data_IF_732899940649
#
_entry.id   IF_732899940649
#
_cell.length_a   1.000
_cell.length_b   1.000
_cell.length_c   1.000
_cell.angle_alpha   90.00
_cell.angle_beta   90.00
_cell.angle_gamma   90.00
#
_symmetry.space_group_name_H-M   'P 1'
#
loop_
_entity.id
_entity.type
_entity.pdbx_description
1 polymer ?
#
# COMPACT_ATOMS: atom_id res chain seq x y z
N UNK A 1 -3.62 -11.03 3.65
CA UNK A 1 -3.49 -10.35 2.31
C UNK A 1 -3.04 -10.83 1.49
N UNK A 2 -4.52 -10.47 0.30
CA UNK A 2 -4.07 -10.79 -1.53
C UNK A 2 -2.57 -10.57 -2.00
N UNK A 3 -2.53 -11.71 -2.96
CA UNK A 3 -0.89 -11.72 -3.50
C UNK A 3 -1.56 -10.70 -4.40
N UNK A 4 -0.45 -9.44 -4.80
CA UNK A 4 -0.82 -8.15 -5.87
C UNK A 4 0.55 -8.56 -7.15
N UNK A 5 -0.25 -9.02 -8.34
CA UNK A 5 0.51 -8.83 -9.29
C UNK A 5 0.70 -7.41 -9.64
N UNK A 6 1.66 -7.30 -10.07
CA UNK A 6 2.25 -5.53 -10.14
C UNK A 6 2.02 -5.59 -11.98
N UNK A 7 1.47 -4.34 -12.19
CA UNK A 7 1.06 -4.47 -13.93
C UNK A 7 1.70 -2.70 -14.37
N UNK A 8 1.56 -2.98 -15.54
CA UNK A 8 2.19 -1.58 -15.76
C UNK A 8 1.80 -0.29 -15.15
N UNK A 9 2.57 0.70 -14.84
CA UNK A 9 1.93 2.15 -14.40
C UNK A 9 1.22 2.96 -15.71
N UNK A 10 0.42 3.90 -15.30
CA UNK A 10 -0.91 4.48 -16.30
C UNK A 10 -0.30 5.21 -17.36
N UNK A 11 -0.16 5.73 -18.51
CA UNK A 11 0.62 6.37 -19.52
C UNK A 11 0.47 7.95 -19.10
N UNK A 12 -0.65 8.09 -18.93
CA UNK A 12 -0.43 9.95 -17.84
C UNK A 12 0.24 10.10 -16.63
N UNK A 13 1.04 8.65 -16.02
CA UNK A 13 1.76 9.03 -15.34
C UNK A 13 3.42 9.01 -15.96
N UNK A 14 3.45 7.83 -16.81
CA UNK A 14 5.07 8.09 -17.68
C UNK A 14 5.00 9.36 -18.63
N UNK A 15 4.20 9.57 -19.41
CA UNK A 15 4.30 10.83 -20.32
C UNK A 15 4.44 11.86 -18.45
N UNK A 16 3.72 12.15 -17.91
CA UNK A 16 4.41 13.25 -16.97
C UNK A 16 5.24 13.46 -16.25
N UNK A 17 5.69 12.12 -16.22
CA UNK A 17 7.32 11.94 -15.25
C UNK A 17 8.65 12.53 -16.86
N UNK A 18 7.92 12.02 -17.63
CA UNK A 18 8.51 12.23 -18.91
C UNK A 18 8.27 14.15 -19.09
N UNK A 19 7.88 15.22 -18.29
CA UNK A 19 7.88 16.22 -18.62
C UNK A 19 9.19 16.86 -18.41
N UNK A 20 10.36 15.55 -17.49
CA UNK A 20 11.08 16.25 -16.63
C UNK A 20 12.52 16.95 -18.00
N UNK A 21 12.76 18.36 -16.92
CA UNK A 21 13.91 18.69 -18.11
C UNK A 21 14.61 19.74 -17.01
N UNK A 22 15.61 20.45 -17.56
CA UNK A 22 16.76 21.65 -16.66
C UNK A 22 16.10 22.43 -15.29
N UNK A 23 14.43 23.18 -15.65
CA UNK A 23 14.28 23.51 -14.85
C UNK A 23 13.17 23.12 -13.73
N UNK A 24 12.69 22.02 -14.17
CA UNK A 24 11.98 21.13 -13.31
C UNK A 24 11.87 19.05 -13.33
N UNK A 25 11.95 19.05 -12.24
CA UNK A 25 11.68 17.42 -12.12
C UNK A 25 10.40 16.75 -11.16
N UNK A 26 10.29 15.71 -12.03
CA UNK A 26 9.61 15.42 -11.32
C UNK A 26 9.31 15.01 -9.47
N UNK A 27 8.18 15.40 -8.89
CA UNK A 27 8.47 14.76 -7.23
C UNK A 27 7.39 14.53 -7.05
N UNK A 28 7.03 13.31 -5.77
CA UNK A 28 5.70 13.03 -5.84
C UNK A 28 4.60 14.21 -5.33
N UNK A 29 5.69 15.00 -4.23
CA UNK A 29 4.70 16.14 -3.58
C UNK A 29 4.44 16.87 -4.90
N UNK A 30 4.76 16.85 -6.14
CA UNK A 30 3.96 17.34 -6.98
C UNK A 30 3.13 16.68 -7.74
N UNK A 31 2.71 15.16 -7.43
CA UNK A 31 1.94 14.28 -8.14
C UNK A 31 0.37 14.99 -7.91
N UNK A 32 -0.31 15.38 -8.71
CA UNK A 32 -1.54 15.81 -8.23
C UNK A 32 -2.43 15.98 -9.67
N UNK A 33 -3.77 16.14 -9.30
CA UNK A 33 -5.04 16.12 -10.01
C UNK A 33 -5.25 15.02 -11.17
N UNK A 34 -4.91 15.09 -12.80
CA UNK A 34 -5.36 13.99 -13.20
C UNK A 34 -4.39 12.57 -13.00
N UNK A 35 -3.54 12.97 -12.63
CA UNK A 35 -1.67 12.06 -12.85
C UNK A 35 -2.08 10.81 -11.66
N UNK A 36 -2.74 11.35 -10.38
CA UNK A 36 -2.68 11.17 -9.10
C UNK A 36 -4.05 10.64 -9.30
N UNK A 37 -5.21 10.91 -9.67
CA UNK A 37 -6.59 9.91 -10.10
C UNK A 37 -5.98 8.34 -10.65
N UNK A 38 -5.50 8.41 -11.61
CA UNK A 38 -5.24 7.49 -12.77
C UNK A 38 -4.34 6.62 -11.83
N UNK A 39 -2.89 7.16 -11.36
CA UNK A 39 -2.19 6.17 -10.47
C UNK A 39 -3.13 5.22 -9.76
N UNK A 40 -3.82 6.22 -8.69
CA UNK A 40 -4.46 5.42 -8.08
C UNK A 40 -5.71 4.44 -8.21
N UNK A 41 -6.23 4.72 -9.65
CA UNK A 41 -7.06 4.24 -10.09
C UNK A 41 -6.57 2.93 -10.58
N UNK A 42 -5.04 3.01 -11.06
CA UNK A 42 -4.69 1.72 -11.68
C UNK A 42 -4.17 0.85 -10.21
N UNK A 43 -3.91 1.18 -9.15
CA UNK A 43 -3.47 0.27 -8.18
C UNK A 43 -5.25 0.18 -7.50
N UNK A 44 -6.09 0.72 -7.30
CA UNK A 44 -7.25 0.09 -7.13
C UNK A 44 -7.45 -1.32 -7.97
N UNK A 45 -7.88 -1.11 -9.23
CA UNK A 45 -7.57 -1.84 -10.31
C UNK A 45 -6.82 -3.37 -10.22
N UNK A 46 -4.99 -3.02 -10.14
CA UNK A 46 -4.52 -4.10 -9.90
C UNK A 46 -4.50 -4.88 -8.64
N UNK A 47 -5.32 -4.20 -7.55
CA UNK A 47 -5.66 -4.87 -6.45
C UNK A 47 -6.94 -5.61 -6.27
N UNK A 48 -7.53 -5.40 -7.41
CA UNK A 48 -9.16 -6.16 -7.24
C UNK A 48 -10.01 -5.16 -6.87
N UNK A 49 -10.10 -3.78 -6.28
CA UNK A 49 -10.82 -3.29 -5.66
C UNK A 49 -10.36 -3.54 -3.94
N UNK A 50 -9.26 -4.13 -3.46
CA UNK A 50 -9.11 -4.38 -2.11
C UNK A 50 -7.87 -3.85 -1.61
N UNK A 51 -8.15 -3.43 -0.35
CA UNK A 51 -6.69 -2.24 0.46
C UNK A 51 -5.88 -3.62 0.43
N UNK A 52 -4.83 -3.07 -0.04
CA UNK A 52 -3.58 -3.51 0.00
C UNK A 52 -3.13 -4.95 1.47
N UNK A 53 -3.40 -4.28 2.54
CA UNK A 53 -3.23 -4.70 3.79
C UNK A 53 -4.58 -5.60 4.40
N UNK A 54 -5.45 -4.57 4.63
CA UNK A 54 -7.01 -5.57 5.13
C UNK A 54 -7.91 -6.56 4.35
N UNK A 55 -7.59 -5.76 3.18
CA UNK A 55 -8.35 -6.57 2.13
C UNK A 55 -9.68 -6.06 2.33
N UNK A 56 -9.89 -5.28 2.64
CA UNK A 56 -11.29 -4.05 2.99
C UNK A 56 -11.25 -3.48 1.60
N UNK A 57 -12.65 -3.46 1.11
CA UNK A 57 -13.27 -2.83 -0.28
C UNK A 57 -12.79 -1.57 -0.10
N UNK A 58 -11.66 -1.04 -1.25
CA UNK A 58 -11.43 0.55 -1.61
C UNK A 58 -13.00 1.06 -1.80
N UNK A 59 -12.57 2.54 -0.96
CA UNK A 59 -13.84 3.31 -1.32
C UNK A 59 -12.91 4.36 -2.19
N UNK A 60 -13.33 4.89 -3.48
CA UNK A 60 -12.40 5.80 -3.81
C UNK A 60 -12.21 7.26 -2.93
N UNK A 61 -13.21 7.98 -2.24
CA UNK A 61 -12.86 8.64 -1.28
C UNK A 61 -12.07 8.68 -0.07
N UNK A 62 -12.15 7.84 0.19
CA UNK A 62 -11.52 7.05 1.55
C UNK A 62 -10.56 5.82 1.37
N UNK A 63 -9.49 5.98 0.34
CA UNK A 63 -8.37 5.41 0.41
C UNK A 63 -6.99 6.33 -0.24
N UNK A 64 -5.83 6.26 -0.48
CA UNK A 64 -4.79 6.85 -0.27
C UNK A 64 -3.84 6.11 -1.28
N UNK A 65 -2.94 6.70 -1.48
CA UNK A 65 -1.66 5.77 -2.35
C UNK A 65 -0.63 5.48 -1.31
N UNK A 66 -0.28 4.29 -1.13
CA UNK A 66 0.60 3.73 0.29
C UNK A 66 1.90 3.83 -1.06
N UNK A 67 2.92 3.94 -0.10
CA UNK A 67 4.58 2.98 -0.55
C UNK A 67 4.68 2.10 0.52
N UNK A 68 5.01 1.11 -0.22
CA UNK A 68 5.40 -0.90 0.55
C UNK A 68 6.19 0.00 1.83
N UNK A 69 7.66 0.42 0.74
CA UNK A 69 8.72 0.46 1.29
C UNK A 69 8.59 2.24 1.54
N UNK A 70 8.98 2.80 2.95
CA UNK A 70 8.31 4.53 2.99
C UNK A 70 8.74 5.31 2.15
N UNK A 71 8.84 6.34 1.36
CA UNK A 71 9.55 7.58 1.15
C UNK A 71 10.34 8.19 1.84
N UNK A 72 10.12 7.98 3.09
CA UNK A 72 11.26 8.52 4.00
C UNK A 72 12.59 7.76 4.05
N UNK A 73 12.88 6.64 3.39
CA UNK A 73 13.89 5.80 2.86
C UNK A 73 14.80 6.33 1.76
N UNK A 74 15.73 7.24 1.78
CA UNK A 74 16.92 7.73 0.94
C UNK A 74 17.23 7.14 -0.42
N UNK A 75 16.68 5.29 -0.10
CA UNK A 75 17.07 4.24 -1.21
C UNK A 75 15.86 4.04 -2.03
N UNK A 76 14.49 4.65 -1.88
CA UNK A 76 13.13 4.61 -2.24
C UNK A 76 13.20 5.84 -3.36
N UNK A 77 12.91 5.68 -4.48
CA UNK A 77 12.29 6.23 -5.39
C UNK A 77 10.98 6.82 -5.20
N UNK A 78 10.48 7.82 -4.25
CA UNK A 78 8.77 7.61 -4.60
C UNK A 78 7.91 7.36 -5.22
N UNK A 79 8.21 7.65 -6.83
CA UNK A 79 7.93 7.51 -8.10
C UNK A 79 7.39 6.16 -8.80
N UNK A 80 8.45 5.20 -8.36
CA UNK A 80 8.51 4.18 -8.32
C UNK A 80 6.91 3.40 -8.35
N UNK A 81 6.28 3.06 -9.32
CA UNK A 81 5.08 2.40 -9.53
C UNK A 81 4.96 0.86 -8.97
N UNK A 82 6.00 0.33 -9.06
CA UNK A 82 6.16 -1.32 -7.93
C UNK A 82 6.27 -0.82 -6.97
N UNK A 83 6.32 0.10 -6.33
CA UNK A 83 6.19 -0.08 -4.68
C UNK A 83 5.45 0.61 -4.18
N UNK A 84 4.51 1.26 -4.98
CA UNK A 84 3.25 2.12 -5.03
C UNK A 84 2.16 0.96 -4.43
N UNK A 85 0.71 1.17 -3.64
CA UNK A 85 0.01 0.53 -3.51
C UNK A 85 -1.35 1.43 -3.12
N UNK A 86 -2.49 0.96 -3.30
CA UNK A 86 -3.61 1.19 -2.21
C UNK A 86 -4.23 1.22 -0.85
N UNK A 87 -3.99 1.72 -0.18
CA UNK A 87 -4.84 1.64 1.07
C UNK A 87 -5.58 2.16 2.05
N UNK A 88 -6.46 1.90 2.56
CA UNK A 88 -7.97 2.51 3.33
C UNK A 88 -7.92 3.34 3.78
N UNK A 89 -9.21 4.13 4.98
CA UNK A 89 -8.65 5.15 5.75
C UNK A 89 -7.99 6.30 5.48
N UNK A 90 -8.05 6.54 3.98
CA UNK A 90 -7.94 8.63 4.12
C UNK A 90 -8.74 9.16 4.94
N UNK A 91 -9.90 8.69 5.07
CA UNK A 91 -10.86 10.18 6.06
C UNK A 91 -10.73 9.21 7.68
N UNK A 92 -9.63 9.82 8.51
CA UNK A 92 -9.51 9.21 9.89
C UNK A 92 -10.95 10.39 10.66
N UNK A 93 -11.71 9.99 10.56
CA UNK A 93 -12.70 10.68 12.05
C UNK A 93 -12.28 10.82 13.75
N UNK A 94 -12.36 11.55 14.07
CA UNK A 94 -11.99 12.32 15.25
C UNK A 94 -12.27 10.96 16.09
N UNK A 95 -11.39 10.33 16.96
CA UNK A 95 -11.42 9.01 17.96
C UNK A 95 -11.45 7.74 17.43
N UNK A 96 -11.54 7.64 16.05
CA UNK A 96 -11.08 6.36 14.74
C UNK A 96 -9.74 6.37 15.28
N UNK A 97 -9.44 4.81 15.30
CA UNK A 97 -8.08 3.64 15.60
C UNK A 97 -8.29 3.81 14.11
N UNK A 98 -6.11 4.26 13.97
CA UNK A 98 -5.62 3.79 12.55
C UNK A 98 -5.48 2.20 12.36
N UNK A 99 -5.47 1.97 11.21
CA UNK A 99 -5.39 0.86 10.85
C UNK A 99 -4.45 0.84 9.27
N UNK A 100 -3.97 -0.03 8.84
CA UNK A 100 -3.48 -0.09 7.62
C UNK A 100 -1.96 1.00 7.27
N UNK A 101 -1.99 1.74 6.35
CA UNK A 101 -1.36 2.27 5.59
C UNK A 101 -1.09 3.73 6.39
N UNK A 102 -1.71 3.85 7.40
CA UNK A 102 -2.01 5.20 7.98
C UNK A 102 -1.50 4.78 9.56
N UNK A 103 -1.38 3.47 10.43
CA UNK A 103 -1.32 2.98 11.61
C UNK A 103 0.75 2.30 11.02
N UNK A 104 0.69 2.20 9.73
CA UNK A 104 2.48 1.57 9.90
C UNK A 104 2.96 2.75 9.31
N UNK A 105 3.05 3.78 8.72
CA UNK A 105 3.29 5.30 8.57
C UNK A 105 4.82 4.76 7.69
N UNK A 106 6.09 5.31 8.50
CA UNK A 106 7.34 4.93 8.04
C UNK A 106 7.84 3.44 8.40
N UNK A 107 7.03 2.63 9.29
CA UNK A 107 7.54 1.27 9.92
C UNK A 107 7.79 0.12 8.45
N UNK A 108 8.89 0.07 8.31
CA UNK A 108 9.47 -0.78 7.32
C UNK A 108 10.52 -1.74 8.21
N UNK A 109 10.06 -3.37 7.93
CA UNK A 109 10.80 -4.47 8.13
C UNK A 109 11.13 -4.96 6.93
N UNK A 110 11.98 -5.34 6.53
CA UNK A 110 12.28 -6.19 5.43
C UNK A 110 11.87 -8.04 5.24
N UNK A 111 12.18 -8.11 6.80
CA UNK A 111 11.80 -9.58 7.28
C UNK A 111 10.98 -9.54 7.70
N UNK A 112 9.80 -8.56 8.66
CA UNK A 112 9.27 -8.30 9.16
C UNK A 112 7.74 -7.99 8.66
N UNK A 113 7.57 -7.45 7.47
CA UNK A 113 6.51 -6.85 6.72
C UNK A 113 6.17 -7.96 5.79
N UNK A 114 5.29 -8.48 5.65
CA UNK A 114 5.00 -9.33 5.04
C UNK A 114 4.82 -8.41 3.61
N UNK A 115 5.29 -9.56 2.74
CA UNK A 115 5.15 -8.43 1.31
C UNK A 115 3.51 -8.51 0.46
N UNK A 116 2.98 -7.73 0.54
CA UNK A 116 1.43 -8.14 -0.53
C UNK A 116 2.13 -8.54 -1.81
N UNK A 117 3.15 -8.41 -2.40
CA UNK A 117 3.94 -8.73 -3.76
C UNK A 117 4.66 -10.24 -3.82
N UNK A 118 4.47 -11.00 -2.43
CA UNK A 118 4.69 -12.56 -2.59
C UNK A 118 4.12 -13.26 -2.63
N UNK A 119 3.95 -14.34 -3.84
CA UNK A 119 3.19 -15.33 -3.92
C UNK A 119 2.46 -16.19 -2.58
N UNK A 120 3.63 -16.23 -2.00
CA UNK A 120 2.89 -16.72 -0.98
C UNK A 120 2.51 -16.10 0.37
N UNK A 121 1.91 -15.04 0.92
CA UNK A 121 1.85 -13.83 1.06
C UNK A 121 0.46 -14.28 1.86
N UNK A 122 -0.61 -14.71 1.31
CA UNK A 122 -1.86 -15.30 1.48
C UNK A 122 -2.34 -16.23 2.27
N UNK A 123 -0.76 -17.13 2.40
CA UNK A 123 -0.77 -18.78 3.39
C UNK A 123 0.17 -18.52 4.49
N UNK A 124 0.26 -16.39 4.91
CA UNK A 124 0.82 -16.52 6.13
C UNK A 124 -0.43 -16.15 7.02
N UNK A 125 -1.54 -16.03 6.85
CA UNK A 125 -2.42 -15.91 7.80
C UNK A 125 -3.39 -16.60 7.93
N UNK A 126 -4.55 -16.76 8.94
CA UNK A 126 -5.34 -16.98 9.43
C UNK A 126 -6.09 -16.40 9.73
N UNK A 127 -7.61 -16.67 9.10
CA UNK A 127 -8.88 -15.63 9.71
C UNK A 127 -9.47 -16.73 10.86
N UNK A 128 -10.23 -16.15 11.49
CA UNK A 128 -10.89 -16.63 13.02
C UNK A 128 -12.51 -16.26 12.23
N UNK A 129 -12.97 -17.16 13.56
CA UNK A 129 -14.04 -17.18 13.27
C UNK A 129 -15.60 -15.49 13.96
N UNK A 130 -14.47 -15.07 14.18
CA UNK A 130 -14.73 -13.62 14.74
C UNK A 130 -14.42 -12.54 13.75
N UNK A 131 -13.78 -12.36 12.76
CA UNK A 131 -13.33 -12.10 11.24
C UNK A 131 -11.46 -11.82 11.85
N UNK A 132 -11.15 -11.79 12.87
CA UNK A 132 -9.75 -11.42 12.94
C UNK A 132 -8.88 -11.90 12.65
N UNK A 133 -7.65 -11.80 12.07
CA UNK A 133 -6.38 -12.32 11.62
C UNK A 133 -6.20 -12.60 12.28
N UNK A 134 -4.74 -13.46 12.24
CA UNK A 134 -3.82 -14.05 13.03
C UNK A 134 -2.97 -15.02 12.16
N UNK A 135 -1.32 -15.17 12.28
CA UNK A 135 -0.10 -15.66 11.70
C UNK A 135 -1.16 -17.04 11.80
N UNK A 136 -0.97 -17.53 10.31
CA UNK A 136 -0.84 -19.39 10.29
C UNK A 136 -0.46 -19.85 10.72
N UNK A 137 1.07 -19.56 11.61
CA UNK A 137 1.97 -20.16 12.04
C UNK A 137 1.87 -19.41 13.22
N UNK A 138 2.31 -19.61 14.58
CA UNK A 138 3.04 -19.21 15.55
C UNK A 138 4.53 -18.84 15.74
N UNK A 139 5.30 -19.85 14.62
CA UNK A 139 6.68 -19.03 14.64
C UNK A 139 6.38 -18.03 13.62
N UNK A 140 6.05 -17.52 12.83
CA UNK A 140 5.86 -16.49 11.65
C UNK A 140 5.90 -15.05 12.50
N UNK A 141 7.37 -15.00 12.86
CA UNK A 141 7.58 -13.60 13.59
C UNK A 141 6.88 -11.98 12.37
N UNK A 142 6.89 -12.51 10.99
CA UNK A 142 7.09 -11.56 10.23
C UNK A 142 5.46 -10.87 10.05
N UNK A 143 4.60 -12.61 9.69
CA UNK A 143 2.90 -12.33 10.31
C UNK A 143 2.17 -11.43 11.11
N UNK A 144 2.86 -11.95 12.32
CA UNK A 144 2.90 -11.42 13.81
C UNK A 144 3.23 -9.74 13.94
N UNK A 145 4.41 -9.51 13.75
CA UNK A 145 4.49 -8.16 13.59
C UNK A 145 3.88 -6.88 12.77
N UNK A 146 4.12 -7.97 11.24
CA UNK A 146 3.01 -7.29 10.25
C UNK A 146 1.24 -6.97 10.55
N UNK A 147 0.61 -8.19 11.39
CA UNK A 147 -0.66 -7.53 11.83
C UNK A 147 -0.48 -6.29 13.18
N UNK A 148 0.22 -6.88 13.99
CA UNK A 148 -0.01 -5.45 15.31
C UNK A 148 0.70 -3.98 14.44
N UNK A 149 1.55 -4.05 13.46
CA UNK A 149 2.09 -2.46 12.80
C UNK A 149 0.70 -2.35 11.62
N UNK A 150 -0.11 -3.42 11.25
CA UNK A 150 -1.33 -2.84 10.68
C UNK A 150 -2.69 -2.51 11.28
N UNK A 151 -2.68 -3.17 12.55
CA UNK A 151 -4.07 -2.65 13.51
C UNK A 151 -5.23 -3.76 13.23
N UNK A 152 -4.67 -4.89 12.41
CA UNK A 152 -5.87 -5.45 12.14
C UNK A 152 -5.62 -6.71 13.21
N UNK A 153 -6.61 -6.26 14.30
CA UNK A 153 -7.07 -7.14 15.60
C UNK A 153 -8.22 -7.39 15.25
#
# INVERSE_FOLDING_TARGET
>A
MKHIVKQGEPTSFSDWKALANDDWQPKYDDLRGTEKRDVKAALMTEQGHLCCYCEGQLIESDSHIEHFQPQSDPAVDPLDFSNLLCSCQNQIKKGEPRHCGNLKDDWYGPDLLVSPFDPGCEDRFAHTGDGLIKPASTHDQGAAETIKRLGQQ
#
